data_IF_159325830912
#
_entry.id   IF_159325830912
#
_cell.length_a   1.000
_cell.length_b   1.000
_cell.length_c   1.000
_cell.angle_alpha   90.00
_cell.angle_beta   90.00
_cell.angle_gamma   90.00
#
_symmetry.space_group_name_H-M   'P 1'
#
loop_
_entity.id
_entity.type
_entity.pdbx_description
1 polymer ?
#
# COMPACT_ATOMS: atom_id res chain seq x y z
N UNK A 1 -37.20 -16.93 -2.66
CA UNK A 1 -37.49 -15.44 -2.53
C UNK A 1 -36.58 -14.78 -1.76
N UNK A 2 -35.50 -14.37 -1.20
CA UNK A 2 -35.10 -14.13 -0.31
C UNK A 2 -33.96 -12.98 -0.63
N UNK A 3 -35.12 -11.72 -0.54
CA UNK A 3 -34.25 -10.39 -0.12
C UNK A 3 -33.23 -9.99 0.33
N UNK A 4 -32.17 -10.50 -0.43
CA UNK A 4 -30.53 -9.59 0.26
C UNK A 4 -29.85 -9.32 -0.74
N UNK A 5 -30.59 -8.60 -1.83
CA UNK A 5 -30.16 -7.51 -2.97
C UNK A 5 -30.14 -6.32 -1.79
N UNK A 6 -29.18 -5.84 -1.37
CA UNK A 6 -28.81 -4.56 -1.13
C UNK A 6 -28.61 -3.75 -2.12
N UNK A 7 -29.47 -3.64 -2.78
CA UNK A 7 -30.03 -2.40 -4.30
C UNK A 7 -28.87 -1.42 -4.25
N UNK A 8 -27.65 -2.00 -4.93
CA UNK A 8 -26.67 -0.55 -4.50
C UNK A 8 -26.48 0.25 -6.01
N UNK A 9 -27.36 1.15 -5.73
CA UNK A 9 -27.93 1.76 -6.78
C UNK A 9 -26.37 2.86 -7.18
N UNK A 10 -25.72 2.92 -7.66
CA UNK A 10 -25.00 3.80 -8.44
C UNK A 10 -25.06 4.49 -9.42
N UNK A 11 -24.36 5.52 -9.54
CA UNK A 11 -24.07 6.92 -9.71
C UNK A 11 -23.27 7.65 -10.88
N UNK A 12 -23.55 7.59 -11.91
CA UNK A 12 -22.94 8.71 -12.78
C UNK A 12 -23.24 9.58 -12.96
N UNK A 13 -22.81 10.88 -12.52
CA UNK A 13 -23.05 12.77 -12.88
C UNK A 13 -24.66 12.55 -12.26
N UNK A 14 -24.63 12.06 -11.21
CA UNK A 14 -26.17 12.00 -10.92
C UNK A 14 -26.90 10.96 -11.89
N UNK A 15 -26.80 10.23 -12.74
CA UNK A 15 -27.99 9.57 -13.49
C UNK A 15 -27.75 7.69 -12.68
N UNK A 16 -28.67 7.41 -12.56
CA UNK A 16 -28.63 6.21 -11.95
C UNK A 16 -28.17 4.54 -12.78
N UNK A 17 -27.04 4.17 -12.72
CA UNK A 17 -26.78 2.85 -13.36
C UNK A 17 -26.46 1.47 -12.27
N UNK A 18 -26.43 0.64 -12.91
CA UNK A 18 -26.08 -0.67 -12.73
C UNK A 18 -24.51 -0.75 -12.74
N UNK A 19 -23.90 -1.68 -12.02
CA UNK A 19 -22.02 -1.72 -12.02
C UNK A 19 -21.86 -3.13 -11.59
N UNK A 20 -21.28 -3.90 -11.85
CA UNK A 20 -21.02 -5.36 -11.66
C UNK A 20 -19.31 -5.72 -12.37
N UNK A 21 -19.10 -6.33 -11.97
CA UNK A 21 -17.74 -7.40 -11.79
C UNK A 21 -18.03 -8.55 -11.78
N UNK A 22 -17.60 -9.05 -13.13
CA UNK A 22 -17.68 -10.83 -13.34
C UNK A 22 -16.61 -11.15 -13.90
N UNK A 23 -16.00 -12.76 -13.92
CA UNK A 23 -14.90 -13.26 -14.00
C UNK A 23 -15.27 -14.09 -15.24
N UNK A 24 -14.45 -13.86 -16.35
CA UNK A 24 -15.22 -14.26 -18.21
C UNK A 24 -14.11 -15.06 -18.20
N UNK A 25 -14.06 -16.23 -18.73
CA UNK A 25 -13.43 -17.67 -18.90
C UNK A 25 -13.57 -17.14 -20.74
N UNK A 26 -12.25 -17.19 -21.55
CA UNK A 26 -12.05 -16.94 -23.07
C UNK A 26 -12.00 -18.89 -23.37
N UNK A 27 -12.55 -19.12 -24.72
CA UNK A 27 -12.79 -20.56 -25.73
C UNK A 27 -10.84 -21.01 -25.37
N UNK A 28 -9.85 -20.39 -25.05
CA UNK A 28 -8.47 -21.00 -25.62
C UNK A 28 -8.08 -21.15 -23.51
N UNK A 29 -8.78 -20.74 -23.03
CA UNK A 29 -8.41 -21.07 -21.41
C UNK A 29 -8.00 -19.99 -20.51
N UNK A 30 -7.62 -18.70 -21.34
CA UNK A 30 -7.86 -17.44 -20.50
C UNK A 30 -8.86 -16.80 -19.96
N UNK A 31 -7.88 -16.54 -18.58
CA UNK A 31 -9.08 -15.56 -17.76
C UNK A 31 -9.07 -14.00 -17.55
N UNK A 32 -9.78 -13.79 -17.54
CA UNK A 32 -10.03 -12.31 -17.10
C UNK A 32 -11.17 -11.48 -16.22
N UNK A 33 -11.08 -10.32 -16.13
CA UNK A 33 -11.90 -9.83 -15.34
C UNK A 33 -12.71 -8.62 -16.05
N UNK A 34 -13.99 -8.72 -16.08
CA UNK A 34 -14.71 -7.78 -16.85
C UNK A 34 -15.35 -6.73 -15.71
N UNK A 35 -15.24 -5.18 -15.84
CA UNK A 35 -16.17 -4.50 -14.93
C UNK A 35 -17.11 -3.80 -15.76
N UNK A 36 -18.54 -3.72 -15.57
CA UNK A 36 -18.88 -2.99 -16.89
C UNK A 36 -20.33 -2.15 -15.88
N UNK A 37 -20.29 -0.76 -16.68
CA UNK A 37 -21.31 -0.32 -16.17
C UNK A 37 -22.36 -0.11 -17.22
N UNK A 38 -24.15 -0.12 -16.83
CA UNK A 38 -24.97 -0.01 -17.60
C UNK A 38 -26.01 0.72 -17.15
N UNK A 39 -27.37 1.08 -17.98
CA UNK A 39 -28.16 1.76 -17.72
C UNK A 39 -29.31 1.32 -16.82
N UNK A 40 -29.45 1.53 -15.93
CA UNK A 40 -30.34 0.70 -14.43
C UNK A 40 -31.72 0.73 -15.17
N UNK A 41 -32.23 0.96 -16.09
CA UNK A 41 -33.59 1.03 -16.44
C UNK A 41 -33.21 0.11 -18.13
N UNK A 42 -32.80 0.62 -18.71
CA UNK A 42 -32.47 -0.58 -19.98
C UNK A 42 -31.33 -1.76 -19.94
N UNK A 43 -30.91 -1.99 -18.63
CA UNK A 43 -30.16 -2.94 -18.42
C UNK A 43 -28.72 -2.70 -19.78
N UNK A 44 -28.86 -1.84 -20.62
CA UNK A 44 -27.51 -1.67 -21.96
C UNK A 44 -26.66 -1.38 -21.22
N UNK A 45 -24.97 -1.92 -21.63
CA UNK A 45 -24.22 -1.53 -21.40
C UNK A 45 -23.77 0.32 -21.95
N UNK A 46 -23.02 0.53 -21.10
CA UNK A 46 -22.90 1.92 -21.25
C UNK A 46 -20.84 2.28 -21.37
N UNK A 47 -20.37 1.13 -20.55
CA UNK A 47 -19.29 1.35 -20.41
C UNK A 47 -19.07 -0.16 -19.81
N UNK A 48 -17.48 -0.90 -20.56
CA UNK A 48 -17.43 -2.28 -20.72
C UNK A 48 -15.59 -2.33 -20.08
N UNK A 49 -14.64 -2.89 -19.07
CA UNK A 49 -13.40 -2.84 -19.30
C UNK A 49 -12.69 -4.07 -18.74
N UNK A 50 -11.66 -4.38 -19.59
CA UNK A 50 -11.36 -6.20 -19.07
C UNK A 50 -10.14 -5.65 -18.14
N UNK A 51 -9.80 -6.48 -17.52
CA UNK A 51 -8.84 -6.74 -15.85
C UNK A 51 -8.00 -7.50 -15.83
N UNK A 52 -6.54 -7.65 -15.40
CA UNK A 52 -6.33 -8.49 -15.32
C UNK A 52 -6.91 -9.73 -13.58
N UNK A 53 -7.60 -8.56 -12.97
CA UNK A 53 -7.59 -8.84 -11.44
C UNK A 53 -8.74 -8.43 -11.20
N UNK A 54 -9.66 -8.83 -10.52
CA UNK A 54 -10.71 -8.47 -9.81
C UNK A 54 -10.92 -7.17 -8.87
N UNK A 55 -9.57 -6.88 -8.38
CA UNK A 55 -9.47 -5.71 -7.57
C UNK A 55 -8.99 -4.36 -8.65
N UNK A 56 -8.40 -4.58 -9.65
CA UNK A 56 -8.66 -3.73 -10.97
C UNK A 56 -9.44 -3.39 -11.13
N UNK A 57 -10.60 -4.05 -11.47
CA UNK A 57 -11.85 -3.52 -11.66
C UNK A 57 -12.62 -3.03 -10.67
N UNK A 58 -12.54 -3.20 -9.62
CA UNK A 58 -13.53 -2.90 -8.52
C UNK A 58 -12.87 -1.05 -8.14
N UNK A 59 -11.44 -1.14 -8.33
CA UNK A 59 -10.52 0.24 -8.14
C UNK A 59 -11.28 1.10 -9.44
N UNK A 60 -11.45 0.42 -10.40
CA UNK A 60 -11.91 1.32 -12.05
C UNK A 60 -13.43 1.87 -11.68
N UNK A 61 -14.06 0.74 -10.77
CA UNK A 61 -15.53 1.22 -10.87
C UNK A 61 -15.85 2.20 -9.53
N UNK A 62 -14.87 2.22 -8.46
CA UNK A 62 -14.45 3.20 -7.37
C UNK A 62 -14.24 4.64 -7.90
N UNK A 63 -13.58 4.30 -8.76
CA UNK A 63 -13.24 5.57 -9.17
C UNK A 63 -14.04 6.54 -10.45
N UNK A 64 -14.65 5.78 -11.35
CA UNK A 64 -15.82 5.57 -12.00
C UNK A 64 -17.34 6.70 -11.24
N UNK A 65 -17.68 5.38 -10.57
CA UNK A 65 -19.14 6.19 -9.75
C UNK A 65 -18.57 7.75 -8.91
N UNK A 66 -19.97 8.64 -8.49
CA UNK A 66 -19.84 9.40 -8.23
C UNK A 66 -19.88 9.30 -6.49
N UNK A 67 -19.95 8.55 -5.86
CA UNK A 67 -20.04 7.96 -4.40
C UNK A 67 -18.91 7.45 -4.26
N UNK A 68 -18.02 7.04 -5.12
CA UNK A 68 -16.72 6.02 -4.74
C UNK A 68 -16.94 5.12 -3.99
N UNK A 69 -17.96 4.03 -4.02
CA UNK A 69 -18.15 3.01 -3.51
C UNK A 69 -17.17 2.04 -3.35
N UNK A 70 -16.90 1.47 -2.19
CA UNK A 70 -15.91 0.10 -1.62
C UNK A 70 -15.99 -1.25 -1.86
N UNK A 71 -17.77 -1.19 -1.68
CA UNK A 71 -17.86 -2.99 -1.80
C UNK A 71 -18.54 -3.16 -3.40
N UNK A 72 -18.47 -4.07 -3.91
CA UNK A 72 -18.73 -4.85 -4.75
C UNK A 72 -19.19 -6.03 -5.05
N UNK A 73 -20.44 -6.66 -4.92
CA UNK A 73 -20.55 -7.84 -4.39
C UNK A 73 -19.91 -8.37 -3.60
N UNK A 74 -18.86 -9.42 -3.45
CA UNK A 74 -18.10 -10.40 -2.47
C UNK A 74 -16.32 -8.81 -2.16
N UNK A 75 -16.39 -8.33 -3.36
CA UNK A 75 -15.13 -7.68 -3.19
C UNK A 75 -15.53 -6.14 -2.29
N UNK A 76 -14.77 -6.52 -1.00
CA UNK A 76 -14.32 -4.96 -0.45
C UNK A 76 -12.79 -4.79 -0.49
N UNK A 77 -12.96 -3.50 -0.93
CA UNK A 77 -11.74 -2.77 -1.33
C UNK A 77 -11.46 -1.79 0.25
N UNK A 78 -12.02 -1.92 1.94
CA UNK A 78 -12.05 -1.27 2.45
C UNK A 78 -11.11 -2.14 3.43
N UNK A 79 -11.12 -3.81 2.82
CA UNK A 79 -9.92 -4.60 3.68
C UNK A 79 -8.99 -4.62 3.28
N UNK A 80 -8.61 -4.31 2.21
CA UNK A 80 -7.46 -4.20 1.70
C UNK A 80 -6.33 -3.13 2.09
N UNK A 81 -7.57 -1.48 2.43
CA UNK A 81 -7.15 -0.62 2.41
C UNK A 81 -6.23 -0.73 4.14
N UNK A 82 -7.61 -1.88 4.91
CA UNK A 82 -7.01 -1.68 6.45
C UNK A 82 -5.82 -2.84 6.53
N UNK A 83 -5.71 -3.41 5.42
CA UNK A 83 -4.22 -4.66 5.64
C UNK A 83 -3.12 -3.61 5.08
N UNK A 84 -3.02 -2.79 4.06
CA UNK A 84 -2.61 -1.65 4.33
C UNK A 84 -1.66 -1.20 4.84
N UNK A 85 -2.65 -0.36 5.54
CA UNK A 85 -2.97 0.47 6.96
C UNK A 85 -1.98 -0.22 8.33
N UNK A 86 -2.24 -1.79 8.12
CA UNK A 86 -1.93 -2.10 8.99
C UNK A 86 -0.42 -2.73 8.62
N UNK A 87 -0.03 -3.09 7.87
CA UNK A 87 1.49 -3.44 7.15
C UNK A 87 2.26 -2.11 7.21
N UNK A 88 1.97 -0.77 6.98
CA UNK A 88 2.27 0.50 7.34
C UNK A 88 2.54 0.46 8.42
N UNK A 89 2.16 0.81 9.28
CA UNK A 89 1.91 0.80 10.61
C UNK A 89 3.31 -0.18 11.71
N UNK A 90 3.50 -1.48 11.35
CA UNK A 90 4.13 -2.78 11.33
C UNK A 90 5.58 -2.05 10.63
N UNK A 91 5.43 -1.69 9.72
CA UNK A 91 6.83 -1.28 9.37
C UNK A 91 7.53 -0.06 9.85
N UNK A 92 7.07 0.91 10.69
CA UNK A 92 7.35 1.48 11.50
C UNK A 92 7.75 1.78 12.44
N UNK A 93 7.33 0.30 12.99
CA UNK A 93 7.12 0.03 14.30
C UNK A 93 8.77 -1.23 14.46
N UNK A 94 8.41 -1.64 13.02
CA UNK A 94 10.19 -2.92 12.53
C UNK A 94 11.34 -1.55 12.51
N UNK A 95 11.09 -0.35 11.56
CA UNK A 95 11.94 0.50 11.88
C UNK A 95 12.55 1.03 13.24
N UNK A 96 11.48 1.60 13.98
CA UNK A 96 12.05 2.01 15.37
C UNK A 96 12.87 0.57 16.25
N UNK A 97 12.07 0.22 16.63
CA UNK A 97 12.97 -1.31 16.92
C UNK A 97 14.12 -2.04 16.59
N UNK A 98 14.13 -1.95 15.15
CA UNK A 98 15.96 -1.72 14.66
C UNK A 98 16.65 -0.92 14.73
N UNK A 99 16.32 0.30 14.80
CA UNK A 99 17.01 1.66 15.15
C UNK A 99 17.62 1.27 16.57
N UNK A 100 16.81 1.15 17.64
CA UNK A 100 17.21 0.88 19.00
C UNK A 100 17.74 -0.16 19.42
N UNK A 101 16.99 -1.23 19.35
CA UNK A 101 18.18 -2.54 19.41
C UNK A 101 19.41 -3.12 18.79
N UNK A 102 19.39 -2.94 17.55
CA UNK A 102 20.54 -2.77 16.46
C UNK A 102 21.58 -1.62 16.85
N UNK A 103 21.22 -0.38 17.19
CA UNK A 103 22.40 0.46 16.80
C UNK A 103 22.13 1.54 18.38
N UNK A 104 21.32 1.27 19.41
CA UNK A 104 21.17 2.05 20.48
C UNK A 104 20.49 3.62 20.15
N UNK A 105 19.87 3.52 18.84
CA UNK A 105 19.57 5.20 18.31
C UNK A 105 17.95 5.35 19.15
N UNK A 106 17.92 6.12 19.32
CA UNK A 106 16.37 6.84 20.58
C UNK A 106 15.57 6.99 19.22
N UNK A 107 14.45 6.51 18.86
CA UNK A 107 13.74 6.70 17.77
C UNK A 107 11.90 6.77 18.44
N UNK A 108 11.62 7.59 18.09
CA UNK A 108 10.49 7.88 18.52
C UNK A 108 9.25 8.20 17.36
N UNK A 109 7.82 7.84 17.52
CA UNK A 109 6.99 8.16 16.07
C UNK A 109 6.68 9.53 16.40
N UNK A 110 6.63 9.94 14.98
CA UNK A 110 6.33 11.77 14.92
C UNK A 110 4.29 11.29 14.85
N UNK A 111 3.66 12.19 15.29
CA UNK A 111 2.20 12.51 15.49
C UNK A 111 1.47 11.78 13.98
N UNK A 112 0.47 11.26 13.90
CA UNK A 112 -0.06 10.73 12.74
C UNK A 112 -0.40 12.56 11.62
N UNK A 113 -0.99 13.38 12.35
CA UNK A 113 -0.82 14.73 11.76
C UNK A 113 0.15 15.25 11.03
N UNK A 114 1.72 15.35 11.43
CA UNK A 114 3.01 15.52 11.01
C UNK A 114 3.09 15.30 9.72
N UNK A 115 3.14 15.87 9.13
CA UNK A 115 3.79 16.06 7.82
C UNK A 115 4.58 15.68 7.48
N UNK A 116 5.65 15.02 6.26
CA UNK A 116 7.02 15.42 6.33
C UNK A 116 7.88 13.43 7.05
N UNK A 117 7.43 12.76 7.75
CA UNK A 117 8.27 11.96 8.27
C UNK A 117 7.38 11.12 9.57
N UNK A 118 7.53 10.28 9.12
CA UNK A 118 7.18 8.96 10.35
C UNK A 118 7.73 9.21 11.52
N UNK A 119 8.86 9.01 11.66
CA UNK A 119 9.71 8.42 12.89
C UNK A 119 11.25 9.75 13.32
N UNK A 120 11.18 10.24 14.16
CA UNK A 120 12.37 10.78 15.42
C UNK A 120 13.26 9.87 15.38
N UNK A 121 14.67 10.13 15.03
CA UNK A 121 15.83 9.01 15.64
C UNK A 121 16.62 10.13 15.99
N UNK A 122 17.20 9.82 17.17
CA UNK A 122 18.32 10.52 17.99
C UNK A 122 19.23 9.75 18.53
N UNK A 123 20.48 10.62 18.41
CA UNK A 123 21.55 9.87 19.00
C UNK A 123 22.31 10.67 20.38
N UNK A 124 22.08 10.15 21.63
CA UNK A 124 22.49 11.26 22.68
C UNK A 124 23.67 11.09 22.65
N UNK A 125 24.66 10.26 22.31
CA UNK A 125 25.84 10.61 22.11
C UNK A 125 26.79 11.91 21.72
N UNK A 126 25.99 11.90 20.35
CA UNK A 126 26.39 13.30 19.52
C UNK A 126 25.12 14.49 19.73
N UNK A 127 23.86 14.21 20.06
CA UNK A 127 22.75 15.25 20.85
C UNK A 127 22.49 15.26 19.12
N UNK A 128 22.96 14.76 18.02
CA UNK A 128 22.01 14.31 16.63
C UNK A 128 20.99 14.05 16.44
N UNK A 129 19.68 14.52 15.54
CA UNK A 129 18.68 13.57 15.31
C UNK A 129 18.20 13.90 13.69
N UNK A 130 17.84 12.52 13.45
CA UNK A 130 17.14 12.75 12.12
C UNK A 130 15.62 12.52 11.91
N UNK A 131 15.36 12.92 10.45
CA UNK A 131 13.40 12.68 10.11
C UNK A 131 13.64 11.40 9.24
N UNK A 132 13.12 10.84 9.73
CA UNK A 132 12.83 9.38 9.06
C UNK A 132 10.87 8.85 8.28
N UNK A 133 10.93 9.22 7.06
CA UNK A 133 10.03 8.59 6.42
C UNK A 133 9.69 6.80 5.93
N UNK A 134 8.92 6.41 6.49
CA UNK A 134 8.69 5.20 6.20
C UNK A 134 7.72 4.58 5.27
N UNK A 135 7.82 3.73 4.38
CA UNK A 135 7.10 3.40 3.64
C UNK A 135 6.97 1.64 3.42
N UNK A 136 6.16 0.88 3.59
CA UNK A 136 5.60 -0.43 3.19
C UNK A 136 5.27 -0.77 1.59
N UNK A 137 6.20 -1.67 0.98
CA UNK A 137 5.64 -2.51 -0.13
C UNK A 137 5.47 -3.83 -0.43
N UNK A 138 4.52 -4.08 -0.78
CA UNK A 138 4.96 -6.07 -1.46
C UNK A 138 5.79 -6.24 -2.45
N UNK A 139 6.25 -5.18 -3.30
CA UNK A 139 7.32 -5.24 -4.64
C UNK A 139 8.11 -4.03 -4.53
N UNK A 140 9.23 -4.13 -5.11
CA UNK A 140 10.34 -3.10 -5.42
C UNK A 140 9.60 -2.17 -6.23
N UNK A 141 8.69 -1.21 -6.30
CA UNK A 141 7.69 -0.54 -6.84
C UNK A 141 8.36 0.78 -6.96
N UNK A 142 7.81 1.77 -7.83
CA UNK A 142 7.60 3.33 -7.63
C UNK A 142 7.43 3.65 -6.60
N UNK A 143 7.64 4.80 -5.80
CA UNK A 143 7.51 5.30 -4.91
C UNK A 143 6.48 7.14 -4.59
N UNK A 144 5.42 6.71 -4.53
CA UNK A 144 4.66 8.66 -4.41
C UNK A 144 5.13 9.07 -3.12
N UNK A 145 5.88 10.13 -3.15
CA UNK A 145 5.99 11.19 -2.19
C UNK A 145 5.66 12.41 -2.24
N UNK A 146 4.08 12.31 -1.26
CA UNK A 146 3.41 14.09 -1.17
C UNK A 146 4.49 14.93 -0.87
N UNK A 147 5.45 15.16 0.06
CA UNK A 147 6.47 15.83 0.43
C UNK A 147 7.91 15.45 0.62
N UNK A 148 8.56 16.16 0.55
CA UNK A 148 10.20 15.30 1.07
C UNK A 148 10.85 16.38 2.30
N UNK A 149 9.83 16.65 3.27
CA UNK A 149 10.34 16.87 4.64
C UNK A 149 10.61 15.95 5.70
N UNK A 150 11.95 15.07 5.12
CA UNK A 150 12.73 14.21 5.91
C UNK A 150 14.11 13.90 5.46
N UNK A 151 15.11 13.36 5.91
CA UNK A 151 16.05 13.63 5.81
C UNK A 151 16.01 11.58 5.05
N UNK A 152 15.76 11.01 5.75
CA UNK A 152 16.18 9.56 5.19
C UNK A 152 14.45 8.82 5.01
N UNK A 153 14.22 8.29 3.59
CA UNK A 153 13.00 7.69 3.17
C UNK A 153 13.84 6.22 3.81
N UNK A 154 12.80 5.10 4.36
CA UNK A 154 13.08 4.03 4.38
C UNK A 154 11.90 3.21 4.19
N UNK A 155 12.27 2.01 3.29
CA UNK A 155 11.12 1.42 2.22
C UNK A 155 11.79 -0.21 2.68
N UNK A 156 10.51 -0.73 3.28
CA UNK A 156 10.27 -2.01 3.70
C UNK A 156 9.71 -2.71 3.30
N UNK A 157 10.03 -3.83 2.16
CA UNK A 157 9.76 -5.01 1.60
C UNK A 157 9.74 -6.02 1.70
N UNK A 158 8.49 -6.84 1.42
CA UNK A 158 8.48 -8.57 1.10
C UNK A 158 9.89 -8.81 0.45
N UNK A 159 11.42 -9.69 1.09
CA UNK A 159 11.72 -10.49 0.02
C UNK A 159 10.81 -11.77 -0.57
N UNK A 160 11.23 -12.55 -1.50
CA UNK A 160 10.72 -13.18 -2.24
C UNK A 160 10.56 -14.49 -1.98
N UNK A 161 11.06 -15.51 -0.54
CA UNK A 161 10.70 -16.50 0.03
C UNK A 161 9.96 -15.94 1.11
N UNK A 162 8.59 -16.52 1.31
CA UNK A 162 7.37 -16.72 2.21
C UNK A 162 7.41 -18.05 2.52
N UNK A 163 7.75 -18.33 3.73
CA UNK A 163 7.24 -19.50 4.55
C UNK A 163 5.88 -18.57 4.97
N UNK A 164 4.46 -18.99 4.70
CA UNK A 164 3.20 -18.60 5.04
C UNK A 164 3.01 -19.89 6.22
N UNK A 165 2.53 -19.51 7.38
CA UNK A 165 2.17 -20.59 7.74
C UNK A 165 0.41 -20.29 8.20
N UNK A 166 -0.49 -20.80 7.78
CA UNK A 166 -1.83 -20.69 7.75
C UNK A 166 -2.15 -21.08 9.36
N UNK A 167 -3.03 -20.22 10.17
CA UNK A 167 -3.31 -20.19 11.49
C UNK A 167 -5.15 -19.71 11.62
N UNK A 168 -6.19 -20.63 11.53
CA UNK A 168 -7.51 -20.62 11.72
C UNK A 168 -7.43 -19.36 13.39
N UNK A 169 -7.67 -18.24 13.26
CA UNK A 169 -8.27 -18.06 14.82
C UNK A 169 -9.93 -17.56 14.69
N UNK A 170 -10.42 -18.50 15.35
CA UNK A 170 -12.15 -18.00 15.70
C UNK A 170 -12.66 -18.24 14.36
N UNK A 171 -12.24 -19.47 13.00
CA UNK A 171 -12.77 -19.51 11.76
C UNK A 171 -12.75 -18.43 10.65
N UNK A 172 -11.51 -17.03 11.25
CA UNK A 172 -10.90 -16.87 10.13
C UNK A 172 -9.44 -17.45 10.03
N UNK A 173 -9.33 -17.82 8.58
CA UNK A 173 -8.39 -18.20 7.83
C UNK A 173 -7.37 -17.16 8.07
N UNK A 174 -6.36 -17.19 8.48
CA UNK A 174 -5.40 -15.61 8.60
C UNK A 174 -4.28 -16.31 8.49
N UNK A 175 -3.05 -15.92 7.19
CA UNK A 175 -1.94 -15.81 7.16
C UNK A 175 -1.11 -15.24 8.01
N UNK A 176 -0.50 -16.20 8.94
CA UNK A 176 0.18 -15.85 10.04
C UNK A 176 1.89 -15.73 9.84
N UNK A 177 2.84 -15.09 9.37
CA UNK A 177 3.93 -14.50 9.11
C UNK A 177 4.63 -15.36 9.98
N UNK A 178 5.67 -16.00 9.85
CA UNK A 178 6.59 -15.68 10.76
C UNK A 178 7.54 -14.35 11.20
N UNK A 179 8.24 -14.94 12.19
CA UNK A 179 8.93 -13.43 12.96
C UNK A 179 9.80 -13.33 11.98
N UNK A 180 10.07 -12.18 10.28
CA UNK A 180 10.54 -12.00 9.34
C UNK A 180 11.60 -11.23 9.72
N UNK A 181 13.02 -11.34 9.12
CA UNK A 181 14.25 -10.32 9.04
C UNK A 181 13.26 -9.74 7.94
N UNK A 182 12.70 -8.28 7.89
CA UNK A 182 12.35 -7.61 6.57
C UNK A 182 13.97 -7.04 6.47
N UNK A 183 13.00 -6.64 4.45
CA UNK A 183 14.42 -6.09 3.77
C UNK A 183 14.28 -4.12 4.14
N UNK A 184 15.19 -4.13 4.29
CA UNK A 184 14.87 -2.32 4.23
C UNK A 184 15.91 -1.70 3.32
N UNK A 185 15.43 -0.20 2.33
CA UNK A 185 15.96 0.30 1.61
C UNK A 185 16.08 1.34 2.54
N UNK A 186 17.50 2.08 2.27
CA UNK A 186 17.46 3.41 2.98
C UNK A 186 17.90 3.96 2.39
N UNK A 187 17.49 5.24 2.06
CA UNK A 187 17.90 6.55 0.70
C UNK A 187 17.89 7.76 1.70
N UNK A 188 18.94 8.67 1.27
CA UNK A 188 19.15 9.67 1.42
C UNK A 188 18.40 10.62 0.76
N UNK A 189 17.55 12.12 1.72
CA UNK A 189 16.31 12.73 1.33
C UNK A 189 17.09 13.33 -0.21
N UNK A 190 18.20 13.90 -0.36
CA UNK A 190 18.93 14.40 -1.92
C UNK A 190 18.48 13.37 -2.96
N UNK A 191 18.97 11.95 -2.80
CA UNK A 191 18.47 11.21 -3.57
C UNK A 191 17.17 10.72 -4.35
N UNK A 192 16.59 11.10 -3.17
CA UNK A 192 14.93 10.83 -3.20
C UNK A 192 14.23 12.12 -4.07
N UNK A 193 14.83 13.29 -3.73
CA UNK A 193 13.92 14.61 -4.38
C UNK A 193 14.70 14.47 -6.18
N UNK A 194 15.45 14.58 -6.66
CA UNK A 194 16.24 14.49 -7.49
C UNK A 194 14.96 13.40 -8.21
N UNK A 195 14.78 12.19 -7.80
CA UNK A 195 14.13 11.23 -8.89
C UNK A 195 12.41 12.02 -8.69
N UNK A 196 11.98 12.19 -7.51
CA UNK A 196 10.55 12.45 -7.33
C UNK A 196 9.92 13.76 -8.03
N UNK A 197 11.44 15.04 -8.50
CA UNK A 197 11.38 16.39 -8.77
C UNK A 197 11.24 15.84 -11.03
N UNK A 198 12.24 14.76 -10.79
CA UNK A 198 12.56 14.33 -12.48
C UNK A 198 11.81 13.81 -12.50
N UNK A 199 10.25 12.69 -12.53
CA UNK A 199 9.92 11.53 -13.25
C UNK A 199 8.80 11.18 -12.30
N UNK A 200 8.52 12.04 -10.97
CA UNK A 200 7.20 12.58 -10.08
C UNK A 200 7.15 10.87 -9.32
N UNK A 201 7.68 10.26 -9.29
CA UNK A 201 8.17 9.51 -8.46
C UNK A 201 9.76 8.84 -7.83
N UNK A 202 9.89 8.27 -6.75
CA UNK A 202 11.40 7.37 -6.54
C UNK A 202 11.00 5.78 -6.65
N UNK A 203 11.93 5.16 -7.71
CA UNK A 203 12.08 3.92 -7.66
C UNK A 203 13.05 3.65 -6.95
N UNK A 204 13.02 2.46 -5.95
CA UNK A 204 14.34 1.95 -5.51
C UNK A 204 15.00 1.19 -6.18
N UNK A 205 16.20 1.35 -6.02
CA UNK A 205 17.17 0.93 -7.11
C UNK A 205 17.78 -0.22 -5.82
N UNK A 206 18.15 -1.72 -6.80
CA UNK A 206 18.82 -2.31 -5.89
C UNK A 206 20.51 -2.09 -5.75
N UNK A 207 21.26 -2.04 -4.73
CA UNK A 207 22.23 -1.80 -4.65
C UNK A 207 22.78 -0.53 -3.31
N UNK A 208 23.57 0.14 -3.14
CA UNK A 208 24.09 1.36 -2.07
C UNK A 208 22.74 1.73 -1.55
N UNK A 209 21.62 1.26 -1.14
CA UNK A 209 20.50 1.46 -0.17
C UNK A 209 19.81 0.31 -0.25
N UNK A 210 20.18 -0.95 -0.07
CA UNK A 210 19.72 -2.06 0.20
C UNK A 210 20.60 -2.90 1.50
N UNK A 211 19.81 -3.15 2.91
CA UNK A 211 20.35 -2.76 4.26
C UNK A 211 20.96 -1.69 4.65
N UNK A 212 21.17 -0.67 4.31
CA UNK A 212 22.47 0.63 4.30
C UNK A 212 22.34 1.48 5.42
N UNK A 213 22.18 0.79 6.45
CA UNK A 213 21.52 1.34 8.04
C UNK A 213 22.53 2.27 8.46
N UNK A 214 23.65 2.20 7.56
CA UNK A 214 25.27 3.01 7.89
C UNK A 214 25.04 4.07 7.72
N UNK A 215 24.09 4.90 6.73
CA UNK A 215 24.05 6.24 6.39
C UNK A 215 23.49 6.79 7.32
N UNK A 216 22.20 6.27 8.07
CA UNK A 216 21.48 7.02 9.32
C UNK A 216 22.56 7.16 10.24
N UNK A 217 23.30 5.69 10.85
CA UNK A 217 24.41 6.34 11.95
C UNK A 217 25.44 7.11 11.48
N UNK A 218 26.11 7.41 9.94
CA UNK A 218 27.21 8.06 10.08
C UNK A 218 26.58 9.27 9.94
N UNK A 219 25.00 9.79 9.37
CA UNK A 219 24.63 10.92 9.84
C UNK A 219 24.27 11.65 11.18
N UNK A 220 23.93 10.42 12.07
CA UNK A 220 24.02 10.80 13.36
C UNK A 220 25.42 11.01 14.10
N UNK A 221 26.46 10.10 13.75
CA UNK A 221 27.64 10.76 14.08
C UNK A 221 28.54 11.90 13.83
#
# INVERSE_FOLDING_TARGET
MNESESDHKYYINGKRVWAGIERVMEADGDEFWCAAIGDYDTWDSIELKNFDNPRSAARWLSKTLDNKPKVFGSIDLRIDEARKAVRADGAEHYVMGYLMLAYGIVATRANRNMPGYDILAYLPATQKSCRIQVKYRESTDFILLKNADFDFLVVITDEIVDYKKNYSISGLDQEIRSVKNWTAYIAPRDRVIDSVESKKYFKIGYGNYWMNWKLIFDFLS
#
